data_IF_667668696504
#
_entry.id   IF_667668696504
#
_cell.length_a   1.000
_cell.length_b   1.000
_cell.length_c   1.000
_cell.angle_alpha   90.00
_cell.angle_beta   90.00
_cell.angle_gamma   90.00
#
_symmetry.space_group_name_H-M   'P 1'
#
loop_
_entity.id
_entity.type
_entity.pdbx_description
1 polymer ?
#
# COMPACT_ATOMS: atom_id res chain seq x y z
N UNK A 1 10.40 1.52 -11.54
CA UNK A 1 10.23 0.51 -10.09
C UNK A 1 10.62 -0.64 -10.59
N UNK A 2 10.93 -1.96 -10.21
CA UNK A 2 10.91 -3.12 -10.12
C UNK A 2 10.73 -4.13 -9.46
N UNK A 3 9.77 -4.88 -9.51
CA UNK A 3 8.32 -5.48 -8.07
C UNK A 3 9.58 -6.28 -7.03
N UNK A 4 10.75 -6.62 -7.60
CA UNK A 4 11.58 -7.41 -6.96
C UNK A 4 12.46 -6.62 -6.20
N UNK A 5 12.98 -5.46 -6.18
CA UNK A 5 13.59 -4.43 -5.65
C UNK A 5 12.59 -3.88 -4.84
N UNK A 6 11.27 -3.90 -5.27
CA UNK A 6 10.66 -2.95 -4.21
C UNK A 6 9.93 -3.96 -2.84
N UNK A 7 9.92 -4.98 -3.46
CA UNK A 7 9.84 -6.21 -2.48
C UNK A 7 10.61 -6.02 -1.25
N UNK A 8 12.19 -5.73 -1.70
CA UNK A 8 13.68 -5.83 -0.92
C UNK A 8 13.30 -5.08 0.02
N UNK A 9 13.08 -4.06 -0.47
CA UNK A 9 12.67 -2.45 0.19
C UNK A 9 11.62 -2.59 1.28
N UNK A 10 10.57 -3.29 1.35
CA UNK A 10 9.64 -3.52 1.85
C UNK A 10 10.27 -4.38 3.18
N UNK A 11 10.90 -5.30 3.32
CA UNK A 11 11.79 -6.44 3.70
C UNK A 11 12.92 -5.38 4.90
N UNK A 12 13.63 -4.34 4.31
CA UNK A 12 14.45 -3.68 5.22
C UNK A 12 14.09 -2.36 5.82
N UNK A 13 12.77 -1.88 5.21
CA UNK A 13 12.04 -0.73 5.94
C UNK A 13 11.49 -1.53 7.09
N UNK A 14 10.39 -2.96 7.04
CA UNK A 14 9.41 -3.14 8.15
C UNK A 14 11.07 -3.82 8.92
N UNK A 15 11.66 -4.68 8.83
CA UNK A 15 12.94 -5.33 9.60
C UNK A 15 13.43 -3.73 10.81
N UNK A 16 13.44 -2.31 9.66
CA UNK A 16 14.25 -1.60 10.84
C UNK A 16 13.63 -0.99 11.31
N UNK A 17 11.91 -1.37 11.33
CA UNK A 17 10.57 -0.48 11.73
C UNK A 17 10.59 1.17 11.04
N UNK A 18 11.21 1.25 10.07
CA UNK A 18 10.96 2.89 9.02
C UNK A 18 9.32 2.77 8.65
N UNK A 19 8.96 3.61 9.55
CA UNK A 19 7.93 4.14 9.25
C UNK A 19 7.17 5.02 8.26
N UNK A 20 8.36 6.15 8.32
CA UNK A 20 7.80 6.65 6.83
C UNK A 20 8.56 6.23 5.62
N UNK A 21 9.09 5.71 5.46
CA UNK A 21 9.68 4.52 4.94
C UNK A 21 8.46 3.89 3.97
N UNK A 22 8.03 3.14 5.14
CA UNK A 22 7.05 2.45 4.60
C UNK A 22 5.69 2.65 4.15
N UNK A 23 5.33 4.31 4.85
CA UNK A 23 4.04 4.96 3.93
C UNK A 23 4.38 5.26 3.02
N UNK A 24 5.76 5.70 2.72
CA UNK A 24 5.87 6.14 1.01
C UNK A 24 6.13 5.39 0.17
N UNK A 25 6.83 4.01 0.36
CA UNK A 25 6.44 2.65 -0.29
C UNK A 25 5.27 2.55 -0.75
N UNK A 26 4.66 2.40 0.41
CA UNK A 26 2.62 2.04 0.00
C UNK A 26 1.98 3.26 -1.14
N UNK A 27 2.56 4.50 -1.12
CA UNK A 27 1.92 5.35 -1.99
C UNK A 27 3.07 5.11 -3.04
N UNK A 28 4.25 4.76 -3.58
CA UNK A 28 4.96 4.46 -4.89
C UNK A 28 4.36 3.53 -5.78
N UNK A 29 4.21 2.42 -4.45
CA UNK A 29 3.87 1.54 -5.34
C UNK A 29 2.29 1.70 -5.71
N UNK A 30 1.26 1.78 -4.77
CA UNK A 30 0.40 2.61 -5.21
C UNK A 30 -0.48 2.87 -6.62
N UNK A 31 1.09 3.94 -7.23
CA UNK A 31 0.99 4.48 -8.32
C UNK A 31 1.56 3.61 -9.31
N UNK A 32 2.58 2.66 -9.28
CA UNK A 32 2.81 2.15 -10.23
C UNK A 32 1.88 0.98 -10.14
N UNK A 33 1.32 0.38 -9.51
CA UNK A 33 -0.06 -0.37 -9.78
C UNK A 33 -0.83 0.40 -11.15
N UNK A 34 -1.40 1.46 -10.77
CA UNK A 34 -2.10 2.45 -11.81
C UNK A 34 -1.36 2.39 -13.33
N UNK A 35 0.00 2.76 -13.34
CA UNK A 35 0.49 3.21 -14.04
C UNK A 35 1.21 2.20 -14.80
N UNK A 36 1.37 0.60 -14.55
CA UNK A 36 2.09 -0.64 -14.94
C UNK A 36 0.55 -1.66 -15.21
N UNK A 37 -0.65 -1.33 -14.99
CA UNK A 37 -1.84 -2.35 -14.70
C UNK A 37 -1.32 -3.26 -14.06
N UNK A 38 -0.57 -3.80 -12.89
CA UNK A 38 0.00 -4.69 -12.46
C UNK A 38 -1.06 -4.49 -10.96
N UNK A 39 -1.95 -5.57 -10.45
CA UNK A 39 -2.30 -6.07 -9.07
C UNK A 39 -1.46 -5.92 -8.28
N UNK A 40 -0.47 -6.58 -8.58
CA UNK A 40 0.91 -7.09 -7.63
C UNK A 40 1.54 -6.28 -6.82
N UNK A 41 1.63 -4.51 -7.41
CA UNK A 41 2.19 -3.53 -6.84
C UNK A 41 1.07 -2.64 -5.51
N UNK A 42 0.14 -3.63 -6.19
CA UNK A 42 -1.56 -3.13 -5.60
C UNK A 42 -1.24 -4.07 -3.90
N UNK A 43 -0.96 -5.01 -4.06
CA UNK A 43 -0.67 -6.07 -2.65
C UNK A 43 0.52 -5.55 -2.15
N UNK A 44 1.45 -5.24 -2.66
CA UNK A 44 2.62 -4.47 -2.15
C UNK A 44 2.45 -3.60 -1.17
N UNK A 45 1.74 -2.18 -2.02
CA UNK A 45 1.21 -1.11 -1.16
C UNK A 45 0.52 -1.43 0.36
N UNK A 46 -0.83 -2.48 -0.03
CA UNK A 46 -1.47 -2.78 1.32
C UNK A 46 -0.79 -3.37 2.13
N UNK A 47 0.44 -4.09 1.79
CA UNK A 47 0.80 -5.06 2.68
C UNK A 47 1.90 -3.82 3.77
N UNK A 48 2.87 -2.66 2.82
CA UNK A 48 3.58 -1.99 3.12
C UNK A 48 2.66 -0.49 4.22
N UNK A 49 1.42 -0.46 3.93
CA UNK A 49 0.60 0.41 4.19
C UNK A 49 0.42 -0.45 5.90
N UNK A 50 0.21 -1.41 5.60
CA UNK A 50 -0.95 -2.21 6.83
C UNK A 50 0.53 -2.39 7.76
N UNK A 51 1.64 -2.95 7.34
CA UNK A 51 3.24 -2.80 8.18
C UNK A 51 3.23 -1.36 9.12
N UNK A 52 3.23 -0.38 8.21
CA UNK A 52 3.37 0.98 8.37
C UNK A 52 2.24 0.75 10.23
N UNK A 53 1.07 0.62 10.01
CA UNK A 53 -0.46 0.79 10.52
C UNK A 53 0.13 -0.43 11.74
N UNK A 54 0.32 -1.20 11.90
CA UNK A 54 1.01 -2.26 13.14
C UNK A 54 2.25 -1.68 13.80
N UNK A 55 3.07 -1.97 13.08
CA UNK A 55 4.32 -0.99 14.31
C UNK A 55 4.04 0.20 14.43
N UNK A 56 3.06 1.32 13.99
CA UNK A 56 2.41 2.56 14.99
C UNK A 56 1.58 1.72 16.78
N UNK A 57 1.42 0.70 16.37
CA UNK A 57 0.79 0.49 17.77
C UNK A 57 1.60 -0.32 18.75
N UNK A 58 2.00 0.11 19.53
CA UNK A 58 3.15 -0.52 20.62
C UNK A 58 2.60 -2.15 21.35
N UNK A 59 1.40 -2.39 21.46
CA UNK A 59 0.26 -3.33 22.02
C UNK A 59 0.03 -4.19 21.22
N UNK A 60 0.48 -3.81 19.99
CA UNK A 60 0.67 -5.42 18.49
C UNK A 60 2.32 -5.34 18.70
N UNK A 61 2.95 -4.08 18.81
CA UNK A 61 4.70 -5.12 18.45
C UNK A 61 5.06 -5.65 20.14
N UNK A 62 4.42 -5.35 21.09
CA UNK A 62 4.70 -5.85 22.61
C UNK A 62 4.04 -7.16 22.42
N UNK A 63 3.62 -7.61 21.83
CA UNK A 63 2.41 -8.86 21.69
C UNK A 63 3.68 -10.03 21.68
N UNK A 64 3.06 -11.45 22.32
CA UNK A 64 4.10 -12.51 22.39
C UNK A 64 3.82 -13.24 20.50
N UNK A 65 2.91 -12.80 20.23
CA UNK A 65 3.10 -13.13 18.48
C UNK A 65 4.09 -12.68 17.64
N UNK A 66 4.05 -10.81 17.95
CA UNK A 66 4.43 -10.44 17.25
C UNK A 66 6.04 -11.15 16.55
N UNK A 67 6.88 -11.53 17.09
CA UNK A 67 8.13 -11.98 16.65
C UNK A 67 7.82 -12.73 15.72
N UNK A 68 6.94 -14.07 16.34
CA UNK A 68 6.70 -15.05 14.94
C UNK A 68 5.88 -14.81 13.56
N UNK A 69 5.23 -13.41 13.62
CA UNK A 69 4.77 -13.12 12.90
C UNK A 69 5.74 -12.43 11.98
N UNK A 70 6.44 -11.44 12.41
CA UNK A 70 7.50 -10.51 11.65
C UNK A 70 8.59 -11.73 11.24
N UNK A 71 8.39 -12.68 11.77
CA UNK A 71 9.64 -13.52 10.97
C UNK A 71 8.87 -14.79 10.12
N UNK A 72 8.02 -15.07 10.10
CA UNK A 72 7.00 -15.06 8.96
C UNK A 72 6.65 -14.81 7.89
N UNK A 73 6.26 -13.12 7.67
CA UNK A 73 6.44 -11.72 6.70
C UNK A 73 7.12 -11.94 6.04
N UNK A 74 8.62 -11.85 7.07
CA UNK A 74 9.67 -11.41 6.23
C UNK A 74 10.37 -12.44 5.44
N UNK A 75 10.31 -13.63 5.94
CA UNK A 75 10.62 -15.51 5.10
C UNK A 75 9.65 -14.98 3.84
N UNK A 76 8.43 -15.20 3.98
CA UNK A 76 7.35 -14.89 2.76
C UNK A 76 7.83 -13.74 1.38
N UNK A 77 7.92 -12.41 2.21
CA UNK A 77 8.40 -11.71 1.39
C UNK A 77 9.79 -11.90 0.75
N UNK A 78 10.87 -12.24 1.31
CA UNK A 78 12.14 -13.10 0.84
C UNK A 78 11.80 -13.83 -0.26
N UNK A 79 10.86 -15.02 0.37
CA UNK A 79 10.41 -16.00 -0.74
C UNK A 79 9.85 -15.63 -2.12
N UNK A 80 9.18 -14.08 -2.20
CA UNK A 80 8.17 -13.93 -3.53
C UNK A 80 9.17 -13.22 -3.95
N UNK A 81 10.50 -12.21 -3.46
CA UNK A 81 11.27 -11.96 -4.25
C UNK A 81 11.77 -12.83 -5.11
N UNK A 82 12.26 -13.83 -4.96
CA UNK A 82 13.15 -15.12 -5.51
C UNK A 82 12.47 -15.54 -6.50
N UNK A 83 11.23 -15.69 -5.60
CA UNK A 83 10.04 -16.26 -7.36
C UNK A 83 10.03 -14.80 -8.98
N UNK A 84 9.90 -14.05 -8.05
CA UNK A 84 10.19 -12.36 -8.91
C UNK A 84 11.48 -12.80 -9.77
N UNK A 85 12.23 -12.77 -9.30
CA UNK A 85 14.16 -12.60 -10.04
C UNK A 85 14.14 -13.79 -10.95
N UNK A 86 13.07 -15.41 -10.46
CA UNK A 86 13.84 -16.03 -11.10
C UNK A 86 12.62 -16.42 -12.44
N UNK A 87 11.69 -15.25 -12.63
CA UNK A 87 10.53 -15.22 -13.72
C UNK A 87 9.21 -16.39 -13.49
N UNK A 88 9.03 -16.58 -11.84
CA UNK A 88 7.87 -17.39 -11.29
C UNK A 88 7.01 -16.38 -10.75
N UNK A 89 6.52 -15.72 -11.76
CA UNK A 89 5.76 -14.47 -11.01
C UNK A 89 4.36 -15.43 -10.53
N UNK A 90 3.57 -16.42 -10.91
CA UNK A 90 2.46 -16.72 -10.01
C UNK A 90 2.55 -16.88 -8.73
N UNK A 91 3.95 -17.70 -9.05
CA UNK A 91 4.44 -17.84 -7.14
C UNK A 91 4.72 -17.07 -6.53
N UNK A 92 4.95 -15.67 -7.29
CA UNK A 92 5.63 -14.23 -6.48
C UNK A 92 4.54 -13.90 -5.73
N UNK A 93 3.05 -13.89 -6.74
CA UNK A 93 2.07 -12.90 -6.65
C UNK A 93 1.15 -14.04 -5.21
N UNK A 94 1.26 -15.32 -5.28
CA UNK A 94 0.67 -16.48 -5.18
C UNK A 94 1.04 -15.96 -3.02
N UNK A 95 2.34 -15.87 -3.21
CA UNK A 95 3.59 -15.17 -1.64
C UNK A 95 3.09 -13.97 -1.02
N UNK A 96 3.04 -13.28 -2.22
CA UNK A 96 2.53 -11.64 -1.83
C UNK A 96 0.93 -11.73 -1.18
N UNK A 97 -0.04 -12.68 -1.86
CA UNK A 97 -1.48 -13.02 -1.11
C UNK A 97 -1.72 -13.39 -0.14
N UNK A 98 -0.45 -14.50 0.00
CA UNK A 98 -0.13 -14.79 1.56
C UNK A 98 0.23 -13.68 2.46
N UNK A 99 0.88 -13.30 2.77
CA UNK A 99 1.93 -12.04 3.02
C UNK A 99 0.93 -11.53 3.39
N UNK A 100 -0.40 -11.03 2.86
CA UNK A 100 -1.71 -10.30 2.69
C UNK A 100 -2.25 -10.88 4.26
N UNK A 101 -2.50 -11.74 3.92
CA UNK A 101 -3.44 -12.97 4.58
C UNK A 101 -2.80 -13.37 6.11
N UNK A 102 -1.47 -13.50 6.08
CA UNK A 102 -0.90 -13.35 7.28
C UNK A 102 -0.65 -11.87 8.60
N UNK A 103 -1.24 -11.04 7.82
CA UNK A 103 -1.01 -9.25 8.45
C UNK A 103 -2.36 -9.16 8.72
N UNK A 104 -3.53 -9.71 7.77
CA UNK A 104 -4.87 -9.87 8.48
C UNK A 104 -5.20 -10.65 9.62
N UNK A 105 -4.43 -11.46 9.42
CA UNK A 105 -4.17 -12.38 10.59
C UNK A 105 -4.21 -12.34 12.36
N UNK A 106 -2.78 -11.49 11.94
CA UNK A 106 -2.33 -11.02 13.28
C UNK A 106 -3.07 -9.65 13.48
N UNK A 107 -3.56 -8.80 12.77
CA UNK A 107 -5.03 -7.62 12.94
C UNK A 107 -5.80 -8.54 13.54
N UNK A 108 -6.58 -9.83 13.29
CA UNK A 108 -7.72 -9.80 13.94
C UNK A 108 -7.38 -10.59 15.03
N UNK A 109 -6.46 -11.35 15.44
CA UNK A 109 -6.19 -11.81 16.63
C UNK A 109 -5.96 -11.19 17.78
N UNK A 110 -5.23 -9.50 17.56
CA UNK A 110 -4.24 -9.16 18.46
C UNK A 110 -5.43 -7.45 18.65
N UNK A 111 -5.87 -7.16 16.90
CA UNK A 111 -6.15 -5.68 16.88
C UNK A 111 -7.55 -5.70 17.37
N UNK A 112 -8.44 -4.59 17.81
CA UNK A 112 -8.98 -4.29 18.18
C UNK A 112 -10.03 -3.23 16.99
N UNK A 113 -9.12 -3.34 15.85
CA UNK A 113 -9.66 -3.43 14.61
C UNK A 113 -10.75 -4.06 14.13
N UNK A 114 -12.09 -3.00 14.92
CA UNK A 114 -13.32 -3.14 14.23
C UNK A 114 -13.95 -3.63 12.66
N UNK A 115 -12.76 -3.24 11.75
CA UNK A 115 -13.27 -3.28 10.24
C UNK A 115 -11.73 -3.86 10.07
N UNK A 116 -11.56 -4.54 9.06
CA UNK A 116 -10.11 -5.40 8.59
C UNK A 116 -9.44 -4.12 8.08
N UNK A 117 -7.84 -4.42 8.93
CA UNK A 117 -7.10 -3.68 8.45
C UNK A 117 -6.41 -3.35 7.05
N UNK A 118 -6.70 -4.50 6.55
CA UNK A 118 -6.84 -4.92 4.57
C UNK A 118 -7.59 -4.10 4.19
N UNK A 119 -9.14 -3.92 4.73
CA UNK A 119 -10.26 -2.97 4.05
C UNK A 119 -9.59 -1.62 4.04
N UNK A 120 -9.17 -1.35 5.60
CA UNK A 120 -8.83 0.56 5.60
C UNK A 120 -7.66 0.46 4.82
N UNK A 121 -6.47 -0.56 4.26
CA UNK A 121 -5.26 -0.20 4.06
C UNK A 121 -6.02 -0.09 1.89
N UNK A 122 -6.20 -0.71 1.63
CA UNK A 122 -7.50 -0.80 0.59
C UNK A 122 -7.97 0.66 0.17
N UNK A 123 -9.31 1.02 0.86
CA UNK A 123 -9.45 2.47 1.37
C UNK A 123 -8.39 3.65 0.96
N UNK A 124 -7.24 3.48 1.26
CA UNK A 124 -6.28 4.54 1.59
C UNK A 124 -5.40 4.56 0.30
N UNK A 125 -5.12 3.14 -0.05
CA UNK A 125 -4.32 3.13 -1.30
C UNK A 125 -5.47 3.62 -2.99
N UNK A 126 -6.48 3.23 -2.87
CA UNK A 126 -8.00 4.02 -3.80
C UNK A 126 -7.87 5.88 -3.59
N UNK A 127 -8.05 6.13 -2.35
CA UNK A 127 -7.75 7.59 -1.86
C UNK A 127 -7.01 8.51 -2.82
N UNK A 128 -5.45 7.14 -2.77
CA UNK A 128 -4.34 8.26 -3.21
C UNK A 128 -4.29 8.36 -4.40
N UNK A 129 -4.81 6.86 -5.04
CA UNK A 129 -5.06 6.40 -6.42
C UNK A 129 -5.72 7.69 -7.23
N UNK A 130 -7.06 7.90 -6.51
CA UNK A 130 -8.00 8.86 -6.80
C UNK A 130 -7.18 10.15 -7.07
N UNK A 131 -6.18 10.58 -6.06
CA UNK A 131 -5.78 12.04 -5.42
C UNK A 131 -5.03 12.60 -6.64
N UNK A 132 -4.05 11.43 -7.58
CA UNK A 132 -3.37 11.64 -8.46
C UNK A 132 -4.10 11.29 -9.91
N UNK A 133 -5.43 11.33 -10.13
CA UNK A 133 -6.07 11.51 -10.94
C UNK A 133 -6.61 10.48 -11.86
N UNK A 134 -6.38 8.85 -10.41
CA UNK A 134 -7.55 8.13 -11.20
C UNK A 134 -8.85 8.12 -10.98
N UNK A 135 -10.05 8.12 -12.22
CA UNK A 135 -11.37 7.98 -11.94
C UNK A 135 -11.91 7.44 -10.58
N UNK A 136 -12.68 7.68 -9.68
CA UNK A 136 -12.86 6.91 -8.61
C UNK A 136 -13.45 5.47 -8.89
N UNK A 137 -14.44 5.35 -9.95
CA UNK A 137 -14.17 3.74 -10.44
C UNK A 137 -12.99 3.12 -10.69
N UNK A 138 -11.90 3.72 -11.64
CA UNK A 138 -10.86 3.03 -11.97
C UNK A 138 -10.39 3.05 -10.60
N UNK A 139 -10.37 3.74 -9.37
CA UNK A 139 -9.32 3.87 -8.10
C UNK A 139 -9.61 2.34 -7.11
N UNK A 140 -11.09 2.52 -7.54
CA UNK A 140 -12.10 1.72 -6.24
C UNK A 140 -11.39 -0.25 -7.05
N UNK A 141 -11.97 -0.41 -7.95
CA UNK A 141 -11.79 -1.30 -9.07
C UNK A 141 -9.96 -1.69 -8.67
N UNK A 142 -9.28 -0.91 -8.99
CA UNK A 142 -7.59 -1.38 -8.81
C UNK A 142 -7.41 -1.21 -7.45
N UNK A 143 -7.75 -1.10 -6.33
CA UNK A 143 -7.44 -0.93 -5.22
C UNK A 143 -8.60 -1.91 -4.45
N UNK A 144 -9.15 -2.42 -5.08
CA UNK A 144 -10.10 -3.37 -4.94
C UNK A 144 -11.03 -3.14 -3.41
N UNK A 145 -11.26 -2.23 -3.33
CA UNK A 145 -12.03 -1.35 -2.17
C UNK A 145 -13.58 -1.02 -2.96
N UNK A 146 -14.70 -1.32 -2.05
CA UNK A 146 -15.79 -0.91 -1.99
C UNK A 146 -15.98 0.72 -2.71
N UNK A 147 -17.01 1.23 -3.74
CA UNK A 147 -16.68 2.38 -4.33
C UNK A 147 -17.41 3.43 -3.52
N UNK A 148 -18.70 2.72 -2.64
CA UNK A 148 -18.95 4.12 -1.87
C UNK A 148 -18.57 4.05 -1.02
N UNK A 149 -17.75 3.02 0.06
CA UNK A 149 -16.70 3.03 0.77
C UNK A 149 -15.50 4.27 0.73
N UNK A 150 -14.87 3.86 -0.44
CA UNK A 150 -14.12 4.63 -1.27
C UNK A 150 -14.37 6.01 -1.42
N UNK A 151 -15.40 6.65 -2.14
CA UNK A 151 -16.16 7.85 -1.76
C UNK A 151 -16.86 8.76 -0.81
N UNK A 152 -17.64 7.85 0.09
CA UNK A 152 -17.08 8.46 1.87
C UNK A 152 -16.08 8.83 2.66
N UNK A 153 -15.21 7.73 2.05
CA UNK A 153 -13.53 8.18 2.70
C UNK A 153 -12.85 9.05 2.36
N UNK A 154 -12.61 9.26 0.86
CA UNK A 154 -12.72 10.54 -0.02
C UNK A 154 -13.53 11.81 0.55
N UNK A 155 -14.42 11.58 0.82
CA UNK A 155 -15.39 12.81 1.01
C UNK A 155 -15.03 13.73 2.82
N UNK A 156 -14.69 12.20 3.58
CA UNK A 156 -14.36 12.54 4.99
C UNK A 156 -13.33 12.81 5.18
N UNK A 157 -11.88 12.92 4.08
CA UNK A 157 -10.85 13.29 4.52
C UNK A 157 -10.20 14.10 3.94
N UNK A 158 -9.19 15.37 4.26
CA UNK A 158 -9.13 16.69 3.34
C UNK A 158 -7.85 16.02 2.51
N UNK A 159 -7.62 14.92 2.14
CA UNK A 159 -6.29 14.64 0.92
C UNK A 159 -6.54 15.19 -0.27
N UNK A 160 -7.18 16.20 -1.05
CA UNK A 160 -7.28 16.38 -1.63
C UNK A 160 -6.57 17.25 -1.93
N UNK A 161 -6.71 18.15 -0.49
CA UNK A 161 -6.22 19.12 0.13
C UNK A 161 -4.63 19.36 0.20
N UNK A 162 -4.46 18.03 0.50
CA UNK A 162 -2.69 17.97 0.42
C UNK A 162 -2.01 18.20 -0.70
N UNK A 163 -2.40 17.52 -1.57
CA UNK A 163 -1.04 17.84 -3.08
C UNK A 163 -1.77 19.31 -3.54
N UNK A 164 -0.18 19.94 -3.33
CA UNK A 164 0.02 21.54 -3.78
C UNK A 164 0.02 21.13 -5.41
N UNK A 165 -1.12 21.39 -5.95
CA UNK A 165 -1.44 22.16 -7.36
C UNK A 165 -0.72 23.22 -7.92
N UNK A 166 -0.21 23.32 -8.98
CA UNK A 166 -0.13 24.66 -9.31
C UNK A 166 -1.13 25.63 -9.33
N UNK A 167 -1.18 26.85 -9.21
CA UNK A 167 -1.88 28.00 -9.31
C UNK A 167 -2.46 27.83 -10.39
N UNK A 168 -4.17 28.59 -10.19
CA UNK A 168 -4.39 28.64 -11.89
C UNK A 168 -3.55 29.88 -12.69
N UNK A 169 -2.53 30.59 -11.79
CA UNK A 169 -1.79 31.76 -12.77
C UNK A 169 -0.54 30.66 -13.45
N UNK A 170 0.04 30.23 -12.43
CA UNK A 170 1.11 29.37 -13.18
C UNK A 170 0.94 28.32 -14.06
N UNK A 171 -0.49 27.56 -14.29
CA UNK A 171 -0.42 26.94 -15.14
C UNK A 171 -1.06 27.05 -17.02
N UNK A 172 -2.06 28.62 -16.22
CA UNK A 172 -1.71 29.79 -17.28
C UNK A 172 -0.25 29.96 -18.08
N UNK A 173 0.37 30.42 -16.95
CA UNK A 173 1.91 31.05 -17.89
C UNK A 173 2.15 29.81 -18.43
N UNK A 174 2.62 28.54 -17.70
CA UNK A 174 2.72 27.24 -18.10
C UNK A 174 2.66 27.29 -20.01
N UNK A 175 1.13 27.46 -19.76
CA UNK A 175 0.36 26.82 -21.01
C UNK A 175 0.50 27.96 -22.35
N UNK A 176 0.88 29.26 -21.97
CA UNK A 176 1.02 30.37 -22.99
C UNK A 176 3.01 29.97 -23.38
N UNK A 177 3.34 29.86 -22.69
CA UNK A 177 5.21 29.37 -22.95
C UNK A 177 5.34 28.54 -23.86
N UNK A 178 4.29 27.20 -23.64
CA UNK A 178 4.30 25.96 -24.49
C UNK A 178 3.98 26.12 -25.80
N UNK A 179 3.81 27.64 -26.61
CA UNK A 179 3.09 28.22 -27.90
C UNK A 179 4.32 29.21 -28.19
#
# INVERSE_FOLDING_TARGET
MDLASDIKTLEERFAGKDLVGLRQLSSEAAIEAFLKNDSSFVELSVIAYSCSKLLEKQYIVNSPEWNSFKESLLRLLAQSRVSFNEGNFERGKALLHNSMMLVESLSTSIGRFVNSLISKARLKIGADMYARGASLGVAASFSGSDKKDLNEYIGSTKMLDKYVTLSVKQRLQNAKEAV
#
